data_IF_627270927743
#
_entry.id   IF_627270927743
#
_cell.length_a   1.000
_cell.length_b   1.000
_cell.length_c   1.000
_cell.angle_alpha   90.00
_cell.angle_beta   90.00
_cell.angle_gamma   90.00
#
_symmetry.space_group_name_H-M   'P 1'
#
loop_
_entity.id
_entity.type
_entity.pdbx_description
1 polymer ?
#
# COMPACT_ATOMS: atom_id res chain seq x y z
N UNK A 1 -16.02 3.47 -4.94
CA UNK A 1 -17.81 3.47 -4.11
C UNK A 1 -16.96 2.29 -2.84
N UNK A 2 -16.75 2.33 -1.70
CA UNK A 2 -16.31 2.42 -0.85
C UNK A 2 -17.25 0.46 -0.53
N UNK A 3 -16.96 -0.80 -0.20
CA UNK A 3 -17.60 -1.71 0.07
C UNK A 3 -17.30 -2.00 1.77
N UNK A 4 -17.72 -2.35 2.54
CA UNK A 4 -18.01 -2.48 3.91
C UNK A 4 -18.19 -3.81 4.18
N UNK A 5 -17.33 -4.54 5.32
CA UNK A 5 -17.73 -6.05 5.54
C UNK A 5 -17.39 -5.83 7.32
N UNK A 6 -17.76 -6.40 8.59
CA UNK A 6 -17.68 -6.31 9.64
C UNK A 6 -17.00 -7.95 9.89
N UNK A 7 -16.62 -7.38 11.44
CA UNK A 7 -16.04 -8.53 12.00
C UNK A 7 -16.50 -9.95 11.95
N UNK A 8 -17.81 -10.13 11.81
CA UNK A 8 -18.53 -11.32 11.90
C UNK A 8 -18.84 -12.13 10.70
N UNK A 9 -19.01 -11.03 9.58
CA UNK A 9 -18.91 -11.76 8.61
C UNK A 9 -17.41 -12.30 7.76
N UNK A 10 -16.86 -11.53 8.00
CA UNK A 10 -15.37 -12.03 7.52
C UNK A 10 -14.87 -13.18 8.44
N UNK A 11 -15.18 -13.24 9.67
CA UNK A 11 -15.17 -14.97 10.39
C UNK A 11 -15.57 -15.93 9.45
N UNK A 12 -16.88 -15.92 9.04
CA UNK A 12 -17.50 -16.41 8.29
C UNK A 12 -17.12 -16.85 6.97
N UNK A 13 -16.39 -16.04 6.49
CA UNK A 13 -15.57 -16.24 5.29
C UNK A 13 -14.57 -16.73 4.98
N UNK A 14 -13.77 -16.50 6.56
CA UNK A 14 -12.67 -17.33 6.24
C UNK A 14 -13.05 -18.81 6.88
N UNK A 15 -13.75 -18.90 7.77
CA UNK A 15 -14.24 -20.39 8.14
C UNK A 15 -14.51 -21.00 7.29
N UNK A 16 -15.57 -20.69 6.06
CA UNK A 16 -15.41 -21.00 4.68
C UNK A 16 -14.62 -21.77 4.03
N UNK A 17 -13.96 -20.40 3.85
CA UNK A 17 -12.26 -20.67 3.23
C UNK A 17 -11.15 -20.20 4.02
N UNK A 18 -10.38 -21.16 3.81
CA UNK A 18 -9.55 -20.55 4.87
C UNK A 18 -8.44 -20.24 3.90
N UNK A 19 -7.83 -20.51 2.85
CA UNK A 19 -7.47 -19.58 2.16
C UNK A 19 -7.10 -17.93 1.95
N UNK A 20 -8.29 -17.37 2.18
CA UNK A 20 -8.68 -16.25 3.16
C UNK A 20 -7.53 -15.71 3.89
N UNK A 21 -7.11 -16.74 4.77
CA UNK A 21 -6.41 -15.91 6.20
C UNK A 21 -5.19 -15.83 6.00
N UNK A 22 -4.76 -17.01 4.99
CA UNK A 22 -3.17 -16.66 4.30
C UNK A 22 -2.85 -15.11 3.48
N UNK A 23 -3.54 -14.78 2.67
CA UNK A 23 -4.17 -13.67 1.82
C UNK A 23 -4.09 -12.34 2.94
N UNK A 24 -5.27 -12.76 4.27
CA UNK A 24 -4.77 -11.38 4.76
C UNK A 24 -4.03 -11.05 5.90
N UNK A 25 -3.30 -12.76 6.50
CA UNK A 25 -1.74 -12.44 7.06
C UNK A 25 -0.41 -11.64 5.97
N UNK A 26 -0.53 -12.34 4.64
CA UNK A 26 0.15 -11.85 3.43
C UNK A 26 0.49 -10.25 3.09
N UNK A 27 -1.06 -9.90 3.19
CA UNK A 27 -1.34 -7.91 3.58
C UNK A 27 -1.05 -7.65 4.61
N UNK A 28 -1.05 -8.26 5.77
CA UNK A 28 -0.11 -7.64 6.77
C UNK A 28 0.77 -7.54 7.16
N UNK A 29 1.74 -8.47 6.61
CA UNK A 29 3.03 -8.76 6.45
C UNK A 29 3.61 -8.10 5.88
N UNK A 30 3.17 -7.45 4.70
CA UNK A 30 3.22 -6.72 3.95
C UNK A 30 3.11 -4.97 4.05
N UNK A 31 2.18 -4.64 5.02
CA UNK A 31 1.75 -3.45 5.74
C UNK A 31 3.19 -3.30 6.73
N UNK A 32 3.22 -4.15 7.53
CA UNK A 32 4.13 -4.12 8.58
C UNK A 32 5.19 -3.64 8.04
N UNK A 33 6.24 -4.37 7.03
CA UNK A 33 7.31 -4.38 5.66
C UNK A 33 7.60 -3.02 5.74
N UNK A 34 6.29 -2.51 4.83
CA UNK A 34 5.82 -0.76 4.49
C UNK A 34 6.25 -0.38 5.41
N UNK A 35 5.76 0.03 7.05
CA UNK A 35 5.55 0.61 8.06
C UNK A 35 7.44 0.79 8.24
N UNK A 36 7.81 -0.60 8.39
CA UNK A 36 9.70 -0.29 8.71
C UNK A 36 10.50 0.09 7.75
N UNK A 37 10.44 -0.34 6.55
CA UNK A 37 10.37 0.78 5.35
C UNK A 37 10.56 1.98 5.30
N UNK A 38 9.41 2.76 5.88
CA UNK A 38 9.36 4.42 6.29
C UNK A 38 9.86 4.84 7.73
N UNK A 39 10.17 3.82 8.75
CA UNK A 39 10.80 4.37 9.66
C UNK A 39 12.36 4.41 9.33
N UNK A 40 12.95 3.08 8.66
CA UNK A 40 14.12 3.47 8.04
C UNK A 40 14.63 4.74 7.37
N UNK A 41 13.63 4.83 6.19
CA UNK A 41 13.60 6.60 5.69
C UNK A 41 13.98 7.57 6.27
N UNK A 42 13.20 7.59 7.50
CA UNK A 42 13.57 8.74 8.48
C UNK A 42 14.61 8.51 9.11
N UNK A 43 15.76 7.49 9.36
CA UNK A 43 16.77 7.59 9.81
C UNK A 43 18.09 7.79 9.40
N UNK A 44 18.01 6.77 7.82
CA UNK A 44 18.72 7.30 7.08
C UNK A 44 18.81 7.80 5.78
N UNK A 45 17.32 8.15 5.35
CA UNK A 45 17.47 9.06 4.26
C UNK A 45 16.90 10.86 4.15
N UNK A 46 17.89 11.56 3.38
CA UNK A 46 17.87 13.18 4.01
C UNK A 46 16.53 13.67 3.12
N UNK A 47 16.23 14.62 3.26
CA UNK A 47 14.87 14.95 3.05
C UNK A 47 14.57 14.58 1.49
N UNK A 48 15.16 15.25 0.59
CA UNK A 48 15.27 15.30 -0.71
C UNK A 48 14.78 13.69 -1.31
N UNK A 49 16.31 12.70 -1.11
CA UNK A 49 15.71 10.98 -0.88
C UNK A 49 14.44 10.31 -0.68
N UNK A 50 13.76 11.24 0.68
CA UNK A 50 12.67 10.59 0.97
C UNK A 50 11.49 11.67 0.00
N UNK A 51 11.85 12.68 -0.40
CA UNK A 51 11.11 13.34 -1.05
C UNK A 51 10.69 12.53 -2.59
N UNK A 52 11.97 12.14 -3.18
CA UNK A 52 11.94 11.79 -4.57
C UNK A 52 11.23 10.36 -4.43
N UNK A 53 11.47 9.49 -3.10
CA UNK A 53 10.80 7.90 -3.20
C UNK A 53 8.92 8.25 -2.89
N UNK A 54 8.81 9.18 -2.42
CA UNK A 54 7.37 9.45 -2.34
C UNK A 54 6.71 9.79 -3.98
N UNK A 55 7.16 10.43 -4.63
CA UNK A 55 6.83 10.82 -5.82
C UNK A 55 7.11 9.79 -7.02
N UNK A 56 8.26 8.22 -6.55
CA UNK A 56 7.61 7.56 -7.62
C UNK A 56 6.88 6.41 -6.79
N UNK A 57 6.60 6.37 -5.59
CA UNK A 57 5.49 5.69 -4.89
C UNK A 57 4.08 6.21 -5.62
N UNK A 58 3.65 7.71 -5.90
CA UNK A 58 2.45 8.05 -6.19
C UNK A 58 2.43 8.09 -7.52
N UNK A 59 3.69 7.79 -8.20
CA UNK A 59 3.62 7.50 -10.01
C UNK A 59 3.08 6.51 -9.78
N UNK A 60 3.71 5.40 -9.51
CA UNK A 60 3.78 4.09 -9.06
C UNK A 60 1.93 3.60 -9.24
N UNK A 61 1.37 4.66 -8.11
CA UNK A 61 0.02 3.43 -7.69
C UNK A 61 -1.02 4.39 -8.34
N UNK A 62 -0.50 5.29 -9.00
CA UNK A 62 -1.62 6.60 -9.63
C UNK A 62 -1.17 7.52 -11.03
N UNK A 63 -0.24 6.96 -11.37
CA UNK A 63 0.86 7.55 -12.39
C UNK A 63 0.23 7.25 -13.86
N UNK A 64 0.04 7.94 -14.66
CA UNK A 64 -0.60 7.78 -15.88
C UNK A 64 0.33 8.44 -17.11
N UNK A 65 0.70 7.80 -18.09
CA UNK A 65 1.54 7.94 -19.25
C UNK A 65 0.98 9.54 -19.58
N UNK A 66 1.86 10.20 -20.19
CA UNK A 66 1.50 11.63 -20.74
C UNK A 66 2.52 12.33 -21.64
N UNK A 67 2.46 12.49 -22.88
CA UNK A 67 3.73 13.05 -24.01
C UNK A 67 5.15 12.89 -22.63
N UNK A 68 5.57 11.16 -23.17
CA UNK A 68 6.70 10.60 -22.54
C UNK A 68 6.78 11.09 -20.89
N UNK A 69 5.86 11.12 -20.28
CA UNK A 69 6.57 11.13 -18.84
C UNK A 69 5.07 10.85 -17.97
N UNK A 70 5.31 10.65 -16.93
CA UNK A 70 4.10 9.76 -15.71
C UNK A 70 3.72 11.31 -15.30
N UNK A 71 2.32 11.31 -15.22
CA UNK A 71 1.52 12.14 -14.68
C UNK A 71 0.63 11.91 -13.26
N UNK A 72 0.74 12.17 -12.35
CA UNK A 72 0.27 11.84 -10.97
C UNK A 72 -0.87 13.07 -11.08
N UNK A 73 -2.44 12.63 -11.07
CA UNK A 73 -3.30 13.75 -10.89
C UNK A 73 -3.13 14.34 -9.19
N UNK A 74 -3.02 15.04 -8.82
CA UNK A 74 -2.97 15.38 -7.50
C UNK A 74 -4.76 16.82 -7.22
N UNK A 75 -5.89 16.11 -7.41
CA UNK A 75 -7.17 17.08 -6.99
C UNK A 75 -8.04 16.33 -5.83
#
# INVERSE_FOLDING_TARGET
RAVSMDREALRAWIADRPEIAEQLLRVLARRLRRTNNNLADLIFTDVPGRVAKQLLQLAQRFGTQEGGALRVTHD
#
